data_IF_314027688351
#
_entry.id   IF_314027688351
#
_cell.length_a   1.000
_cell.length_b   1.000
_cell.length_c   1.000
_cell.angle_alpha   90.00
_cell.angle_beta   90.00
_cell.angle_gamma   90.00
#
_symmetry.space_group_name_H-M   'P 1'
#
loop_
_entity.id
_entity.type
_entity.pdbx_description
1 polymer ?
#
# COMPACT_ATOMS: atom_id res chain seq x y z
N UNK A 1 -3.28 -6.74 -33.71
CA UNK A 1 -2.37 -7.27 -32.75
C UNK A 1 -3.61 -8.01 -31.78
N UNK A 2 -3.84 -9.10 -31.27
CA UNK A 2 -4.79 -9.83 -30.07
C UNK A 2 -4.46 -9.07 -28.69
N UNK A 3 -4.90 -7.87 -28.54
CA UNK A 3 -5.28 -6.93 -27.34
C UNK A 3 -4.73 -7.98 -26.19
N UNK A 4 -3.42 -7.35 -25.34
CA UNK A 4 -2.63 -8.38 -24.31
C UNK A 4 -3.62 -7.92 -23.49
N UNK A 5 -4.24 -9.11 -22.77
CA UNK A 5 -4.78 -8.64 -21.22
C UNK A 5 -4.02 -9.22 -19.96
N UNK A 6 -4.23 -8.12 -19.36
CA UNK A 6 -3.45 -7.95 -17.67
C UNK A 6 -4.72 -8.35 -16.96
N UNK A 7 -4.04 -9.07 -15.84
CA UNK A 7 -4.88 -9.27 -14.73
C UNK A 7 -4.52 -8.07 -13.60
N UNK A 8 -5.08 -7.50 -13.25
CA UNK A 8 -5.27 -6.19 -12.75
C UNK A 8 -5.84 -6.27 -11.32
N UNK A 9 -5.17 -5.94 -9.83
CA UNK A 9 -5.88 -6.19 -8.62
C UNK A 9 -5.46 -4.24 -8.19
N UNK A 10 -6.73 -3.30 -8.12
CA UNK A 10 -6.40 -2.23 -7.58
C UNK A 10 -7.64 -1.78 -6.84
N UNK A 11 -6.97 -1.09 -5.66
CA UNK A 11 -8.61 -0.78 -4.93
C UNK A 11 -9.35 -0.01 -5.57
N UNK A 12 -10.32 0.19 -5.55
CA UNK A 12 -11.73 1.63 -5.84
C UNK A 12 -11.73 3.02 -5.05
N UNK A 13 -11.12 3.50 -5.75
CA UNK A 13 -11.02 4.86 -5.32
C UNK A 13 -11.66 5.89 -6.55
N UNK A 14 -12.13 6.78 -6.62
CA UNK A 14 -12.47 8.07 -6.76
C UNK A 14 -11.83 7.82 -8.79
N UNK A 15 -10.26 8.19 -8.66
CA UNK A 15 -9.45 7.65 -9.81
C UNK A 15 -9.41 6.69 -10.56
N UNK A 16 -9.61 6.14 -9.97
CA UNK A 16 -9.58 4.35 -10.61
C UNK A 16 -11.01 4.06 -11.12
N UNK A 17 -11.87 4.28 -10.69
CA UNK A 17 -13.03 4.45 -11.18
C UNK A 17 -13.21 4.05 -12.67
N UNK A 18 -12.32 4.77 -13.92
CA UNK A 18 -12.82 5.12 -14.98
C UNK A 18 -11.70 3.74 -15.59
N UNK A 19 -11.15 3.09 -14.82
CA UNK A 19 -10.08 2.48 -15.22
C UNK A 19 -10.95 0.53 -15.07
N UNK A 20 -11.73 0.79 -14.53
CA UNK A 20 -12.64 -0.76 -14.11
C UNK A 20 -13.79 -0.53 -14.37
N UNK A 21 -14.61 0.61 -14.67
CA UNK A 21 -15.73 0.52 -15.69
C UNK A 21 -15.86 0.87 -17.07
N UNK A 22 -14.56 0.81 -17.41
CA UNK A 22 -14.08 0.64 -18.71
C UNK A 22 -14.33 1.78 -19.50
N UNK A 23 -14.95 3.26 -19.04
CA UNK A 23 -14.56 4.62 -19.40
C UNK A 23 -13.56 4.57 -20.07
N UNK A 24 -12.04 4.74 -19.32
CA UNK A 24 -10.89 4.22 -19.79
C UNK A 24 -10.26 3.32 -20.71
N UNK A 25 -10.19 2.99 -21.45
CA UNK A 25 -9.47 1.93 -22.16
C UNK A 25 -8.04 2.14 -22.89
N UNK A 26 -7.10 1.31 -23.20
CA UNK A 26 -6.10 1.22 -24.15
C UNK A 26 -6.00 0.45 -25.10
N UNK A 27 -5.68 0.83 -26.52
CA UNK A 27 -6.16 0.25 -27.75
C UNK A 27 -4.81 -1.37 -27.88
N UNK A 28 -3.65 -0.77 -26.50
CA UNK A 28 -2.76 -1.91 -26.67
C UNK A 28 -2.52 -2.83 -25.53
N UNK A 29 -3.59 -2.86 -25.00
CA UNK A 29 -3.83 -3.66 -23.59
C UNK A 29 -4.99 -3.70 -22.93
N UNK A 30 -5.73 -4.63 -22.72
CA UNK A 30 -6.90 -5.37 -22.03
C UNK A 30 -6.98 -4.70 -20.27
N UNK A 31 -7.24 -4.51 -19.18
CA UNK A 31 -6.86 -4.90 -17.92
C UNK A 31 -8.34 -5.44 -17.53
N UNK A 32 -8.28 -6.68 -16.64
CA UNK A 32 -8.82 -7.47 -16.37
C UNK A 32 -8.87 -7.49 -14.97
N UNK A 33 -10.04 -6.65 -14.62
CA UNK A 33 -9.99 -6.58 -12.88
C UNK A 33 -10.53 -7.37 -11.60
N UNK A 34 -9.64 -7.89 -11.13
CA UNK A 34 -9.82 -8.78 -10.15
C UNK A 34 -10.49 -7.99 -9.08
N UNK A 35 -11.67 -7.98 -8.28
CA UNK A 35 -12.15 -7.33 -7.27
C UNK A 35 -11.23 -8.31 -5.83
N UNK A 36 -10.36 -7.92 -4.94
CA UNK A 36 -10.02 -8.15 -3.64
C UNK A 36 -10.20 -6.82 -2.59
N UNK A 37 -11.13 -7.92 -1.51
CA UNK A 37 -11.38 -6.88 -0.28
C UNK A 37 -10.72 -7.69 0.69
N UNK A 38 -10.29 -6.60 1.33
CA UNK A 38 -10.12 -5.51 1.55
C UNK A 38 -8.22 -5.22 1.11
N UNK A 39 -7.99 -4.07 0.71
CA UNK A 39 -6.71 -3.80 -0.67
C UNK A 39 -5.70 -4.33 0.34
N UNK A 40 -5.03 -4.44 1.59
CA UNK A 40 -3.91 -5.44 1.91
C UNK A 40 -3.75 -6.70 1.66
N UNK A 41 -4.96 -7.50 1.06
CA UNK A 41 -5.28 -8.81 0.41
C UNK A 41 -4.55 -8.56 -0.61
N UNK A 42 -4.61 -8.13 -1.51
CA UNK A 42 -3.87 -7.61 -2.80
C UNK A 42 -2.34 -8.28 -2.87
N UNK A 43 -1.87 -6.70 -1.97
CA UNK A 43 -0.22 -7.07 -1.72
C UNK A 43 0.04 -8.43 -0.91
N UNK A 44 -0.61 -9.10 -0.28
CA UNK A 44 -0.01 -10.52 0.13
C UNK A 44 -0.33 -11.33 -1.09
N UNK A 45 -1.29 -11.34 -1.89
CA UNK A 45 -1.54 -12.59 -2.73
C UNK A 45 0.05 -12.17 -4.27
N UNK A 46 -0.30 -10.77 -4.47
CA UNK A 46 0.87 -10.60 -5.68
C UNK A 46 2.27 -11.18 -4.66
N UNK A 47 2.61 -10.29 -3.28
CA UNK A 47 3.90 -10.84 -2.92
C UNK A 47 4.58 -12.44 -3.07
N UNK A 48 2.96 -13.18 -2.23
CA UNK A 48 3.52 -14.43 -1.86
C UNK A 48 3.03 -15.55 -3.63
N UNK A 49 2.24 -15.42 -4.20
CA UNK A 49 1.76 -16.07 -5.45
C UNK A 49 2.09 -14.95 -6.72
N UNK A 50 2.85 -14.24 -6.18
CA UNK A 50 2.44 -13.84 -7.98
C UNK A 50 1.16 -13.33 -8.65
N UNK A 51 0.29 -13.46 -8.17
CA UNK A 51 -1.55 -13.97 -8.94
C UNK A 51 -1.64 -12.42 -9.59
N UNK A 52 -1.24 -11.67 -9.66
CA UNK A 52 -1.82 -10.38 -10.86
C UNK A 52 -0.45 -10.23 -11.75
N UNK A 53 -1.00 -9.78 -13.29
CA UNK A 53 0.22 -9.03 -13.61
C UNK A 53 0.81 -7.41 -13.20
N UNK A 54 -0.47 -7.00 -13.16
CA UNK A 54 -0.37 -5.81 -12.11
C UNK A 54 -1.21 -5.46 -10.55
N UNK A 55 -0.57 -5.06 -10.10
CA UNK A 55 -1.14 -5.18 -8.53
C UNK A 55 -0.91 -3.85 -7.74
N UNK A 56 -1.67 -3.26 -7.16
CA UNK A 56 -1.39 -1.85 -6.23
C UNK A 56 -0.86 -2.76 -4.92
N UNK A 57 0.07 -1.91 -4.36
CA UNK A 57 1.00 -2.13 -3.46
C UNK A 57 1.50 -1.50 -2.44
N UNK A 58 1.66 -1.66 -1.24
CA UNK A 58 2.29 -0.70 0.08
C UNK A 58 3.69 -0.76 -0.93
N UNK A 59 4.08 0.55 -0.40
CA UNK A 59 5.45 0.37 -0.76
C UNK A 59 6.57 0.24 0.31
N UNK A 60 6.71 0.16 1.64
CA UNK A 60 7.26 -0.92 2.48
C UNK A 60 7.26 -2.43 2.55
N UNK A 61 6.07 -2.81 1.58
CA UNK A 61 6.11 -4.28 1.43
C UNK A 61 6.69 -4.70 0.24
N UNK A 62 7.02 -3.41 -0.92
CA UNK A 62 7.57 -3.60 -2.18
C UNK A 62 9.00 -3.63 -1.81
N UNK A 63 9.39 -2.60 -0.60
CA UNK A 63 10.91 -2.72 -0.41
C UNK A 63 11.36 -3.71 -0.09
N UNK A 64 10.48 -4.44 1.27
CA UNK A 64 10.75 -5.94 1.30
C UNK A 64 11.18 -7.03 0.31
N UNK A 65 9.72 -6.94 -0.65
CA UNK A 65 9.67 -7.83 -1.61
C UNK A 65 10.95 -7.63 -2.53
N UNK A 66 11.27 -6.41 -2.45
CA UNK A 66 13.17 -5.96 -3.84
C UNK A 66 13.80 -6.62 -2.88
N UNK A 67 14.10 -6.32 -2.19
CA UNK A 67 15.41 -7.43 -1.12
C UNK A 67 15.14 -8.41 -0.88
N UNK A 68 14.37 -9.16 -0.92
CA UNK A 68 14.02 -10.70 -1.40
C UNK A 68 13.84 -11.23 -2.50
N UNK A 69 13.70 -10.20 -3.86
CA UNK A 69 14.15 -10.87 -5.12
C UNK A 69 12.87 -11.13 -5.63
N UNK A 70 11.80 -10.83 -5.30
CA UNK A 70 10.38 -11.29 -5.85
C UNK A 70 10.58 -10.32 -7.34
N UNK A 71 10.12 -11.49 -8.86
CA UNK A 71 10.34 -11.37 -10.03
C UNK A 71 9.23 -9.95 -10.30
N UNK A 72 8.87 -9.10 -9.60
CA UNK A 72 8.04 -7.91 -10.38
C UNK A 72 8.94 -6.74 -9.50
N UNK A 73 8.35 -5.40 -10.43
CA UNK A 73 9.18 -4.41 -10.30
C UNK A 73 7.76 -3.22 -9.91
N UNK A 74 8.04 -1.76 -9.48
CA UNK A 74 7.24 -1.21 -9.26
C UNK A 74 7.35 0.07 -10.64
N UNK A 75 6.06 0.54 -10.54
CA UNK A 75 5.62 2.02 -11.38
C UNK A 75 5.57 2.91 -10.57
N UNK A 76 5.92 3.65 -10.54
CA UNK A 76 5.45 5.12 -10.22
C UNK A 76 4.51 5.84 -9.76
N UNK A 77 3.37 4.83 -9.84
CA UNK A 77 1.86 5.31 -9.68
C UNK A 77 1.17 5.42 -8.52
N UNK A 78 1.00 6.32 -7.76
CA UNK A 78 0.65 6.66 -6.38
C UNK A 78 -0.62 6.99 -6.06
N UNK A 79 -1.15 5.61 -5.87
CA UNK A 79 -2.98 5.83 -5.63
C UNK A 79 -3.66 6.54 -4.81
N UNK A 80 -2.21 6.52 -3.68
CA UNK A 80 -3.06 7.32 -2.12
C UNK A 80 -2.15 8.32 -1.54
N UNK A 81 -2.41 8.92 -0.77
CA UNK A 81 -1.66 10.18 -0.06
C UNK A 81 -2.22 10.01 1.47
N UNK A 82 -1.35 9.89 2.53
CA UNK A 82 -2.05 10.55 3.76
C UNK A 82 -1.18 11.57 4.71
N UNK A 83 -1.43 12.41 5.76
CA UNK A 83 -0.63 12.44 6.41
C UNK A 83 -0.82 11.83 8.00
N UNK A 84 0.77 11.30 8.04
CA UNK A 84 1.24 10.53 9.09
C UNK A 84 1.15 10.85 10.45
N UNK A 85 0.97 12.23 10.52
CA UNK A 85 1.25 12.81 12.03
C UNK A 85 -0.13 12.39 13.40
N UNK A 86 -1.27 12.21 12.31
CA UNK A 86 -2.65 11.74 13.17
C UNK A 86 -2.32 10.04 13.38
N UNK A 87 -1.33 9.54 13.14
CA UNK A 87 -1.58 7.81 13.23
C UNK A 87 -1.44 7.33 14.60
N UNK A 88 -0.65 8.47 15.89
CA UNK A 88 -0.16 8.00 17.00
C UNK A 88 -1.37 8.38 18.02
N UNK A 89 -1.67 7.05 18.33
CA UNK A 89 -2.92 7.05 19.47
C UNK A 89 -2.22 6.56 20.78
N UNK A 90 -2.62 7.20 21.77
CA UNK A 90 -2.11 7.22 23.30
C UNK A 90 -3.45 6.95 23.95
N UNK A 91 -3.32 5.83 24.75
CA UNK A 91 -4.06 5.58 26.15
C UNK A 91 -4.49 7.12 26.67
N UNK A 92 -5.88 7.56 27.29
CA UNK A 92 -6.47 8.90 27.86
C UNK A 92 -6.03 8.90 28.82
N UNK A 93 -5.68 7.80 29.70
CA UNK A 93 -4.95 8.02 30.74
C UNK A 93 -3.32 7.70 30.96
N UNK A 94 -2.70 7.79 29.64
CA UNK A 94 -0.92 7.41 29.89
C UNK A 94 -0.41 8.50 29.83
N UNK A 95 -1.00 9.84 30.58
CA UNK A 95 -0.38 10.96 30.72
C UNK A 95 0.54 12.03 29.56
N UNK A 96 0.67 10.97 28.54
CA UNK A 96 1.24 11.88 27.49
C UNK A 96 0.54 13.14 26.70
N UNK A 97 1.12 14.01 26.83
CA UNK A 97 0.65 15.49 26.48
C UNK A 97 1.21 15.96 24.74
N UNK A 98 2.57 15.72 24.39
CA UNK A 98 2.91 15.84 23.67
C UNK A 98 3.90 15.11 23.01
N UNK A 99 4.56 15.01 21.88
CA UNK A 99 6.08 13.79 21.27
C UNK A 99 7.20 13.59 21.77
N UNK A 100 7.56 14.45 23.26
CA UNK A 100 8.58 14.67 23.75
C UNK A 100 8.23 13.57 25.09
N UNK A 101 7.41 13.14 25.42
CA UNK A 101 6.94 12.47 26.38
C UNK A 101 6.94 11.26 25.55
N UNK A 102 7.06 10.81 24.67
CA UNK A 102 7.53 9.12 23.69
C UNK A 102 8.86 8.74 24.08
N UNK A 103 9.60 9.84 23.97
CA UNK A 103 11.39 9.57 25.02
C UNK A 103 11.48 8.45 25.16
N UNK A 104 12.49 7.27 24.81
CA UNK A 104 12.72 6.44 25.60
C UNK A 104 11.24 5.06 26.03
N UNK A 105 10.04 5.52 25.08
CA UNK A 105 8.98 4.77 25.58
C UNK A 105 9.05 3.89 24.39
N UNK A 106 8.55 2.72 24.67
CA UNK A 106 7.67 1.71 23.66
C UNK A 106 6.55 2.02 22.70
N UNK A 107 6.73 2.19 21.89
CA UNK A 107 5.74 2.24 20.46
C UNK A 107 4.97 0.83 20.42
N UNK A 108 4.07 0.44 20.62
CA UNK A 108 3.56 -0.44 19.48
C UNK A 108 3.07 -0.20 17.99
N UNK A 109 3.22 -0.85 17.16
CA UNK A 109 3.40 -0.81 15.88
C UNK A 109 2.37 -2.59 15.32
N UNK A 110 1.34 -2.62 14.34
CA UNK A 110 0.66 -3.39 13.63
C UNK A 110 1.61 -4.46 13.04
N UNK A 111 2.12 -4.15 12.59
CA UNK A 111 3.40 -4.87 11.61
C UNK A 111 4.20 -3.81 11.01
N UNK A 112 5.47 -4.52 10.87
CA UNK A 112 7.10 -4.10 10.33
C UNK A 112 6.76 -3.69 9.10
N UNK A 113 5.99 -4.12 8.27
CA UNK A 113 5.89 -3.87 6.98
C UNK A 113 4.46 -2.87 6.24
N UNK A 114 3.86 -2.58 7.83
CA UNK A 114 2.78 -1.54 8.22
C UNK A 114 3.31 -0.21 7.19
N UNK A 115 2.68 0.31 5.61
CA UNK A 115 3.17 2.03 5.65
C UNK A 115 3.39 3.01 6.28
N UNK A 116 1.93 3.10 7.47
CA UNK A 116 1.93 4.24 7.90
C UNK A 116 2.60 4.01 9.31
N UNK A 117 3.02 3.07 9.73
CA UNK A 117 4.31 2.35 10.75
C UNK A 117 5.74 2.76 10.38
N UNK A 118 5.71 2.65 9.48
CA UNK A 118 7.21 3.24 8.97
C UNK A 118 7.11 4.41 9.10
N UNK A 119 6.13 5.34 8.46
CA UNK A 119 6.49 6.75 8.56
C UNK A 119 5.80 7.37 9.54
N UNK A 120 5.17 6.97 10.82
CA UNK A 120 5.46 7.08 11.73
C UNK A 120 6.06 7.07 12.81
N UNK A 121 7.22 5.98 13.10
CA UNK A 121 8.39 6.10 13.08
C UNK A 121 9.61 6.63 12.71
N UNK A 122 9.85 7.12 11.62
CA UNK A 122 10.63 7.95 10.93
C UNK A 122 10.29 9.14 11.29
N UNK A 123 9.02 10.18 11.41
CA UNK A 123 8.66 11.02 12.15
C UNK A 123 8.85 11.69 12.87
N UNK A 124 8.93 10.21 14.56
CA UNK A 124 9.71 10.21 15.89
C UNK A 124 11.10 10.11 15.39
N UNK A 125 11.57 9.88 14.96
CA UNK A 125 13.38 9.69 15.20
C UNK A 125 13.98 11.19 14.69
N UNK A 126 13.95 11.19 16.13
CA UNK A 126 14.68 13.06 16.25
C UNK A 126 16.13 12.68 16.19
#
# INVERSE_FOLDING_TARGET
MPSLNLSTAIGNYGHTKSLKDGTLQSELFAMKHVEVSPVPMIFRRMVRGLEFDVAEMAISTYICAKHYGKPFTALPVFLTRAFYHGGIICNARSGIKSASDLAGRRVGVRSYTLTPGVWTLSILQT
#
